data_IF_107163631197
#
_entry.id   IF_107163631197
#
_cell.length_a   1.000
_cell.length_b   1.000
_cell.length_c   1.000
_cell.angle_alpha   90.00
_cell.angle_beta   90.00
_cell.angle_gamma   90.00
#
_symmetry.space_group_name_H-M   'P 1'
#
loop_
_entity.id
_entity.type
_entity.pdbx_description
1 polymer ?
#
# COMPACT_ATOMS: atom_id res chain seq x y z
N UNK A 1 7.64 -3.06 -11.23
CA UNK A 1 6.45 -3.27 -11.19
C UNK A 1 5.72 -3.21 -10.29
N UNK A 2 4.49 -2.56 -9.87
CA UNK A 2 3.83 -2.77 -8.69
C UNK A 2 2.91 -3.78 -8.53
N UNK A 3 2.99 -4.23 -7.21
CA UNK A 3 2.19 -5.68 -6.78
C UNK A 3 1.00 -5.62 -6.14
N UNK A 4 -0.12 -6.16 -6.63
CA UNK A 4 -1.13 -6.63 -5.73
C UNK A 4 -1.17 -7.52 -4.65
N UNK A 5 -0.88 -7.32 -3.59
CA UNK A 5 -0.96 -7.85 -1.87
C UNK A 5 -2.60 -7.90 -1.55
N UNK A 6 -2.79 -9.22 -1.20
CA UNK A 6 -4.04 -9.59 -0.79
C UNK A 6 -4.26 -9.84 0.92
N UNK A 7 -4.05 -9.19 2.13
CA UNK A 7 -3.99 -9.47 3.32
C UNK A 7 -4.96 -10.27 3.73
N UNK A 8 -4.88 -11.76 4.25
CA UNK A 8 -5.58 -12.66 5.11
C UNK A 8 -5.83 -12.36 6.60
N UNK A 9 -7.24 -12.34 6.60
CA UNK A 9 -7.06 -11.71 8.09
C UNK A 9 -8.38 -12.77 8.87
N UNK A 10 -8.55 -14.31 8.41
CA UNK A 10 -9.44 -14.99 8.49
C UNK A 10 -8.70 -15.89 10.27
N UNK A 11 -9.53 -16.11 10.70
CA UNK A 11 -9.40 -16.91 11.86
C UNK A 11 -8.69 -18.46 12.45
N UNK A 12 -8.91 -19.18 11.56
CA UNK A 12 -8.63 -20.18 11.22
C UNK A 12 -7.48 -20.24 9.67
N UNK A 13 -6.56 -21.80 10.19
CA UNK A 13 -5.39 -21.98 9.34
C UNK A 13 -5.87 -22.01 7.87
N UNK A 14 -6.86 -23.35 8.06
CA UNK A 14 -8.14 -23.54 6.46
C UNK A 14 -8.65 -22.79 5.84
N UNK A 15 -9.50 -21.43 6.68
CA UNK A 15 -9.81 -20.59 5.72
C UNK A 15 -8.51 -19.61 5.41
N UNK A 16 -7.52 -19.68 6.00
CA UNK A 16 -6.61 -18.29 5.36
C UNK A 16 -6.07 -19.11 3.77
N UNK A 17 -6.01 -20.42 4.03
CA UNK A 17 -5.24 -21.49 2.47
C UNK A 17 -6.54 -20.90 1.52
N UNK A 18 -7.65 -21.42 2.03
CA UNK A 18 -8.83 -21.44 0.98
C UNK A 18 -8.84 -19.98 0.80
N UNK A 19 -8.79 -18.71 1.26
CA UNK A 19 -8.89 -17.45 0.58
C UNK A 19 -7.26 -17.09 0.10
N UNK A 20 -6.40 -17.75 0.41
CA UNK A 20 -5.17 -18.03 -0.59
C UNK A 20 -5.37 -18.47 -2.17
N UNK A 21 -6.10 -18.97 -2.46
CA UNK A 21 -7.06 -19.70 -3.23
C UNK A 21 -7.59 -18.89 -4.58
N UNK A 22 -8.48 -18.21 -3.40
CA UNK A 22 -9.91 -17.49 -4.14
C UNK A 22 -8.82 -15.64 -4.41
N UNK A 23 -8.06 -15.41 -3.56
CA UNK A 23 -7.02 -14.09 -4.02
C UNK A 23 -6.43 -14.41 -5.42
N UNK A 24 -5.94 -15.88 -5.61
CA UNK A 24 -5.59 -16.19 -6.86
C UNK A 24 -6.04 -16.18 -7.87
N UNK A 25 -7.44 -16.35 -7.60
CA UNK A 25 -8.60 -16.56 -8.88
C UNK A 25 -9.02 -15.05 -9.13
N UNK A 26 -9.23 -14.00 -8.11
CA UNK A 26 -9.14 -12.93 -8.32
C UNK A 26 -7.80 -11.81 -8.63
N UNK A 27 -6.62 -12.52 -9.15
CA UNK A 27 -5.49 -11.94 -9.70
C UNK A 27 -4.69 -11.40 -8.91
N UNK A 28 -4.99 -11.21 -7.48
CA UNK A 28 -3.67 -10.75 -6.48
C UNK A 28 -2.43 -11.47 -7.21
N UNK A 29 -1.15 -10.60 -6.67
CA UNK A 29 0.23 -11.15 -7.25
C UNK A 29 0.80 -11.70 -6.29
N UNK A 30 0.34 -11.16 -5.01
CA UNK A 30 0.69 -12.25 -3.93
C UNK A 30 0.06 -12.12 -2.30
N UNK A 31 0.28 -12.57 -1.26
CA UNK A 31 -0.97 -12.62 -0.51
C UNK A 31 0.15 -12.04 1.26
N UNK A 32 -0.58 -11.58 1.98
CA UNK A 32 0.01 -11.27 3.20
C UNK A 32 -0.78 -11.74 4.27
N UNK A 33 0.04 -12.68 4.94
CA UNK A 33 -0.43 -13.78 6.17
C UNK A 33 -0.86 -12.70 7.12
N UNK A 34 -1.55 -12.56 7.68
CA UNK A 34 -2.09 -11.85 9.50
C UNK A 34 -2.07 -12.81 10.41
N UNK A 35 -0.66 -12.83 11.10
CA UNK A 35 -0.36 -14.29 11.84
C UNK A 35 -1.10 -13.97 13.14
N UNK A 36 -1.11 -12.79 13.73
CA UNK A 36 -1.88 -12.07 14.61
C UNK A 36 -3.72 -12.27 14.27
N UNK A 37 -4.10 -12.37 13.45
CA UNK A 37 -5.59 -12.78 13.00
C UNK A 37 -6.21 -14.35 13.32
N UNK A 38 -5.05 -14.95 13.35
CA UNK A 38 -5.50 -16.51 13.70
C UNK A 38 -5.68 -16.99 14.99
N UNK A 39 -6.59 -17.75 15.27
CA UNK A 39 -6.88 -18.29 16.81
C UNK A 39 -6.09 -19.34 17.25
N UNK A 40 -5.42 -19.54 18.35
CA UNK A 40 -4.95 -20.93 18.38
C UNK A 40 -4.07 -21.72 17.67
N UNK A 41 -2.79 -19.93 17.42
CA UNK A 41 -2.04 -20.77 16.17
C UNK A 41 -0.89 -21.61 16.96
N UNK A 42 -0.22 -22.51 16.29
CA UNK A 42 0.60 -23.09 16.39
C UNK A 42 2.11 -23.00 15.41
N UNK A 43 2.99 -22.49 15.71
CA UNK A 43 3.89 -22.23 14.88
C UNK A 43 4.22 -23.59 13.70
N UNK A 44 4.48 -24.11 15.00
CA UNK A 44 5.52 -25.41 14.55
C UNK A 44 4.60 -26.18 13.60
N UNK A 45 3.13 -26.44 13.75
CA UNK A 45 2.36 -27.08 12.89
C UNK A 45 1.37 -26.00 11.54
N UNK A 46 1.34 -25.45 11.76
CA UNK A 46 0.61 -23.95 11.12
C UNK A 46 1.28 -23.40 10.24
N UNK A 47 2.29 -23.22 10.40
CA UNK A 47 3.77 -22.61 9.13
C UNK A 47 3.69 -23.71 8.02
N UNK A 48 3.88 -24.47 8.49
CA UNK A 48 4.14 -25.83 7.24
C UNK A 48 2.85 -25.96 6.70
N UNK A 49 1.71 -25.62 6.93
CA UNK A 49 0.64 -25.41 5.97
C UNK A 49 0.43 -24.54 5.17
N UNK A 50 0.63 -23.44 6.01
CA UNK A 50 0.39 -22.14 5.32
C UNK A 50 1.16 -21.42 4.25
N UNK A 51 2.62 -22.34 4.66
CA UNK A 51 3.85 -21.63 3.75
C UNK A 51 4.00 -23.14 2.54
N UNK A 52 3.64 -24.16 2.70
CA UNK A 52 3.92 -25.56 2.05
C UNK A 52 3.29 -25.60 0.09
N UNK A 53 2.18 -26.08 0.17
CA UNK A 53 1.97 -25.97 -1.18
C UNK A 53 1.01 -24.71 -1.33
N UNK A 54 1.47 -23.06 -1.55
CA UNK A 54 0.55 -22.17 -1.53
C UNK A 54 1.04 -21.24 -3.01
N UNK A 55 -0.26 -20.87 -3.41
CA UNK A 55 -0.56 -20.74 -4.82
C UNK A 55 -0.21 -19.26 -5.28
N UNK A 56 0.25 -18.69 -4.34
CA UNK A 56 0.65 -16.87 -4.27
C UNK A 56 2.28 -16.79 -3.65
N UNK A 57 2.73 -16.14 -4.37
CA UNK A 57 4.33 -15.24 -3.32
C UNK A 57 3.54 -14.85 -1.92
N UNK A 58 3.81 -15.40 -0.72
CA UNK A 58 3.15 -15.22 0.45
C UNK A 58 4.03 -14.18 1.44
N UNK A 59 3.94 -13.14 2.03
CA UNK A 59 4.56 -12.12 3.24
C UNK A 59 3.77 -12.40 4.58
N UNK A 60 5.36 -12.58 5.22
CA UNK A 60 3.64 -12.86 6.81
C UNK A 60 4.51 -11.55 7.58
N UNK A 61 3.59 -10.85 8.74
CA UNK A 61 3.53 -9.94 8.94
C UNK A 61 4.20 -10.36 10.54
N UNK A 62 4.69 -9.59 11.21
CA UNK A 62 5.45 -9.45 12.70
C UNK A 62 5.93 -10.89 12.93
N UNK A 63 6.92 -10.48 13.89
CA UNK A 63 8.10 -11.79 14.58
C UNK A 63 8.21 -12.92 13.78
N UNK A 64 7.85 -13.06 12.38
CA UNK A 64 8.46 -14.07 12.12
C UNK A 64 9.71 -14.60 11.69
N UNK A 65 10.58 -13.60 11.93
CA UNK A 65 12.25 -13.62 11.79
C UNK A 65 12.51 -14.24 13.39
N UNK A 66 11.47 -14.25 14.44
CA UNK A 66 11.80 -15.01 15.95
C UNK A 66 11.63 -16.47 15.30
N UNK A 67 11.05 -17.02 14.68
CA UNK A 67 10.31 -18.12 14.06
C UNK A 67 10.88 -19.15 13.36
N UNK A 68 11.26 -18.50 12.53
CA UNK A 68 12.45 -18.91 11.41
C UNK A 68 13.68 -18.95 11.83
N UNK A 69 14.39 -20.43 12.13
CA UNK A 69 15.95 -20.53 12.73
C UNK A 69 16.83 -20.11 11.88
N UNK A 70 16.87 -18.86 11.43
CA UNK A 70 18.02 -18.29 11.16
C UNK A 70 17.96 -18.95 9.58
N UNK A 71 17.84 -19.57 8.78
CA UNK A 71 17.34 -20.09 7.47
C UNK A 71 16.01 -19.81 6.69
N UNK A 72 16.02 -18.11 5.56
CA UNK A 72 14.95 -18.18 5.15
C UNK A 72 14.50 -19.05 4.15
N UNK A 73 13.26 -19.94 3.78
CA UNK A 73 12.96 -20.56 2.92
C UNK A 73 13.56 -20.39 1.21
N UNK A 74 13.65 -21.45 0.67
CA UNK A 74 13.30 -20.94 -1.03
C UNK A 74 12.26 -20.56 -1.42
N UNK A 75 11.82 -19.52 -2.17
CA UNK A 75 11.15 -18.85 -3.03
C UNK A 75 9.89 -17.98 -1.50
N UNK A 76 10.88 -17.52 -0.35
CA UNK A 76 10.28 -16.86 0.32
C UNK A 76 10.68 -15.69 0.38
N UNK A 77 9.69 -14.53 0.22
CA UNK A 77 10.20 -13.29 0.49
C UNK A 77 9.80 -12.28 2.04
N UNK A 78 10.45 -11.90 2.96
CA UNK A 78 10.60 -11.13 4.05
C UNK A 78 9.81 -9.74 3.71
N UNK A 79 8.99 -9.47 4.08
CA UNK A 79 8.86 -8.04 4.89
C UNK A 79 9.03 -7.54 6.03
N UNK A 80 9.61 -6.25 6.14
CA UNK A 80 9.60 -5.63 7.06
C UNK A 80 9.23 -4.42 7.44
N UNK A 81 8.59 -4.30 8.06
CA UNK A 81 6.64 -3.41 8.17
C UNK A 81 7.35 -2.34 9.43
N UNK A 82 7.33 -0.96 9.30
CA UNK A 82 6.99 0.11 10.06
C UNK A 82 5.83 0.99 10.13
N UNK A 83 5.21 0.89 11.27
CA UNK A 83 4.06 1.82 11.21
C UNK A 83 4.53 3.09 12.13
N UNK A 84 3.80 3.92 12.03
CA UNK A 84 3.52 5.50 12.44
C UNK A 84 1.96 5.62 12.62
N UNK A 85 1.28 5.29 13.68
CA UNK A 85 0.16 6.00 13.74
C UNK A 85 -0.05 7.45 14.59
N UNK A 86 0.54 8.18 14.34
CA UNK A 86 1.03 9.24 14.58
C UNK A 86 0.52 10.65 13.06
N UNK A 87 1.63 10.37 12.80
CA UNK A 87 1.81 11.00 11.79
C UNK A 87 2.81 10.80 9.93
N UNK A 88 3.03 11.69 9.26
CA UNK A 88 3.69 11.19 8.28
C UNK A 88 4.96 11.67 8.09
N UNK A 89 6.58 10.80 8.70
CA UNK A 89 8.06 11.78 8.91
C UNK A 89 8.25 12.24 7.51
N UNK A 90 9.29 13.17 7.48
CA UNK A 90 10.04 13.72 6.69
C UNK A 90 10.05 12.85 5.43
N UNK A 91 10.75 12.88 4.01
CA UNK A 91 11.16 12.83 3.10
C UNK A 91 12.96 11.98 3.28
N UNK A 92 13.10 12.68 4.55
CA UNK A 92 14.97 12.02 4.55
C UNK A 92 14.61 11.25 5.88
N UNK A 93 13.79 11.16 6.87
CA UNK A 93 13.33 10.51 8.05
C UNK A 93 12.85 8.78 7.51
N UNK A 94 12.12 9.26 6.35
CA UNK A 94 11.69 8.12 5.53
C UNK A 94 12.55 7.34 4.98
N UNK A 95 13.27 7.83 4.09
CA UNK A 95 14.39 7.10 2.94
C UNK A 95 15.23 6.67 4.13
N UNK A 96 15.57 7.22 5.49
CA UNK A 96 16.65 6.60 6.60
C UNK A 96 15.82 5.43 7.09
N UNK A 97 14.74 5.10 7.25
CA UNK A 97 13.75 4.11 7.80
C UNK A 97 13.30 3.05 6.82
N UNK A 98 13.40 3.46 5.14
CA UNK A 98 13.73 2.68 4.11
C UNK A 98 15.11 2.04 4.33
N UNK A 99 16.11 2.66 4.44
CA UNK A 99 17.76 2.16 4.86
C UNK A 99 17.39 1.26 5.67
N UNK A 100 17.27 1.48 6.92
CA UNK A 100 17.33 0.20 8.27
C UNK A 100 16.49 -0.84 7.55
N UNK A 101 15.13 -1.16 7.25
CA UNK A 101 14.77 -2.14 7.33
C UNK A 101 15.48 -2.53 5.95
N UNK A 102 15.97 -2.43 4.72
CA UNK A 102 16.96 -2.93 3.67
C UNK A 102 18.01 -3.73 4.67
N UNK A 103 18.57 -2.96 5.22
CA UNK A 103 20.11 -3.19 6.17
C UNK A 103 19.36 -4.58 7.48
N UNK A 104 18.29 -4.59 7.74
CA UNK A 104 17.95 -5.74 8.53
C UNK A 104 17.46 -7.16 7.62
N UNK A 105 17.99 -6.85 6.47
CA UNK A 105 17.65 -8.31 5.66
C UNK A 105 16.39 -8.17 5.10
N UNK A 106 15.25 -7.27 4.73
CA UNK A 106 13.92 -6.78 4.32
C UNK A 106 14.34 -7.60 2.40
N UNK A 107 13.17 -8.24 2.36
CA UNK A 107 13.19 -8.32 0.56
C UNK A 107 11.78 -7.12 0.17
N UNK A 108 11.13 -6.93 1.34
CA UNK A 108 10.06 -5.92 0.61
C UNK A 108 9.85 -5.11 1.94
N UNK A 109 9.98 -3.27 1.89
CA UNK A 109 10.08 -2.58 2.92
C UNK A 109 8.11 -2.11 2.79
N UNK A 110 7.71 -2.22 3.62
CA UNK A 110 6.40 -1.77 4.16
C UNK A 110 6.80 -0.74 5.44
N UNK A 111 6.18 0.78 4.99
CA UNK A 111 5.90 1.57 5.73
C UNK A 111 4.30 2.43 5.68
N UNK A 112 4.02 1.89 6.75
CA UNK A 112 2.88 2.79 7.04
C UNK A 112 2.55 3.81 8.33
N UNK A 113 1.93 5.09 7.23
CA UNK A 113 2.05 6.32 8.00
C UNK A 113 0.53 6.61 8.07
N UNK A 114 0.44 7.74 9.73
CA UNK A 114 -1.20 8.48 9.33
C UNK A 114 -0.94 9.86 8.78
N UNK A 115 -1.67 9.98 7.61
CA UNK A 115 -1.79 11.33 7.19
C UNK A 115 -2.80 12.47 8.03
N UNK A 116 -2.36 13.22 8.79
CA UNK A 116 -2.79 14.32 9.26
C UNK A 116 -3.80 15.50 8.90
N UNK A 117 -2.89 15.70 7.50
CA UNK A 117 -3.12 16.45 6.32
C UNK A 117 -3.05 15.66 4.73
N UNK A 118 -3.98 16.17 3.75
CA UNK A 118 -2.99 15.67 2.50
C UNK A 118 -2.04 15.96 1.99
N UNK A 119 -0.77 17.12 2.42
CA UNK A 119 0.45 17.17 1.96
C UNK A 119 1.34 16.07 2.70
N UNK A 120 0.85 15.51 4.05
CA UNK A 120 1.47 14.23 4.74
C UNK A 120 1.70 12.88 3.48
N UNK A 121 0.80 12.79 2.08
CA UNK A 121 1.09 12.03 1.46
C UNK A 121 2.62 12.10 0.38
N UNK A 122 2.56 13.88 0.16
CA UNK A 122 3.76 14.28 -0.42
C UNK A 122 4.87 13.48 -0.38
N UNK A 123 5.61 13.66 0.91
CA UNK A 123 6.83 12.44 1.49
C UNK A 123 6.97 11.19 0.77
N UNK A 124 5.66 11.00 1.10
CA UNK A 124 5.06 9.51 1.19
C UNK A 124 5.83 8.63 -0.80
N UNK A 125 5.05 9.75 -1.49
CA UNK A 125 5.48 9.65 -2.89
C UNK A 125 6.92 9.78 -3.70
N UNK A 126 7.23 10.64 -2.80
CA UNK A 126 8.88 10.84 -3.18
C UNK A 126 9.68 9.39 -2.80
N UNK A 127 9.53 9.16 -1.16
CA UNK A 127 10.26 7.63 -1.23
C UNK A 127 9.90 6.94 -2.52
N UNK A 128 8.94 6.79 -2.52
CA UNK A 128 8.26 5.45 -3.87
C UNK A 128 9.00 5.68 -5.25
N UNK A 129 8.80 7.04 -5.25
CA UNK A 129 9.56 7.07 -6.62
C UNK A 129 10.84 6.90 -7.02
N UNK A 130 11.62 7.07 -5.44
CA UNK A 130 13.14 6.46 -5.94
C UNK A 130 13.48 4.97 -5.92
N UNK A 131 11.84 4.50 -5.32
CA UNK A 131 12.16 2.67 -4.96
C UNK A 131 10.96 2.17 -6.38
N UNK A 132 10.81 2.75 -7.45
CA UNK A 132 10.17 2.61 -8.32
C UNK A 132 8.77 2.18 -8.97
N UNK A 133 7.82 3.05 -9.24
CA UNK A 133 6.91 3.33 -10.39
C UNK A 133 6.75 3.88 -11.47
N UNK A 134 5.79 3.25 -12.12
CA UNK A 134 6.50 3.55 -13.78
C UNK A 134 5.61 5.06 -13.77
N UNK A 135 6.72 5.84 -13.93
CA UNK A 135 7.10 6.89 -13.96
C UNK A 135 6.40 8.20 -14.45
N UNK A 136 4.88 7.55 -15.83
CA UNK A 136 4.41 7.98 -16.78
C UNK A 136 2.64 8.40 -16.57
N UNK A 137 1.92 7.48 -15.84
CA UNK A 137 0.43 7.97 -15.45
C UNK A 137 0.79 9.25 -14.81
N UNK A 138 -0.33 10.07 -15.53
CA UNK A 138 -0.75 11.34 -14.51
C UNK A 138 -1.82 10.71 -13.64
N UNK A 139 -1.77 11.77 -12.66
CA UNK A 139 -2.56 11.86 -11.47
C UNK A 139 -3.39 13.20 -11.56
N UNK A 140 -4.74 12.48 -12.21
CA UNK A 140 -6.16 13.73 -11.69
C UNK A 140 -6.64 13.80 -10.70
N UNK A 141 -7.31 14.89 -10.10
CA UNK A 141 -8.53 14.39 -8.77
C UNK A 141 -9.82 15.43 -8.86
N UNK A 142 -10.21 15.40 -7.83
CA UNK A 142 -11.02 16.50 -7.02
C UNK A 142 -10.91 16.67 -6.14
N UNK A 143 -10.55 18.05 -5.82
CA UNK A 143 -10.26 18.41 -4.44
C UNK A 143 -11.75 18.86 -3.56
N UNK A 144 -12.02 18.69 -2.66
CA UNK A 144 -13.05 19.12 -2.00
C UNK A 144 -12.90 18.81 -0.64
N UNK A 145 -13.57 19.21 0.31
CA UNK A 145 -13.92 18.87 1.86
C UNK A 145 -15.57 18.91 2.24
N UNK A 146 -16.40 18.19 2.54
CA UNK A 146 -15.93 16.52 2.03
C UNK A 146 -16.20 16.57 0.56
N UNK A 147 -15.02 15.33 0.30
CA UNK A 147 -15.42 14.80 -1.27
C UNK A 147 -15.16 13.16 -1.41
N UNK A 148 -15.36 12.48 -0.17
CA UNK A 148 -16.04 11.04 -0.66
C UNK A 148 -16.79 10.62 -1.14
N UNK A 149 -17.92 11.12 -1.31
CA UNK A 149 -19.39 11.49 -1.91
C UNK A 149 -19.32 11.74 -3.42
N UNK A 150 -17.72 11.90 -3.87
CA UNK A 150 -18.13 12.23 -5.26
C UNK A 150 -18.04 11.29 -6.46
N UNK A 151 -18.63 11.25 -7.57
CA UNK A 151 -18.81 10.28 -8.29
C UNK A 151 -17.64 10.29 -9.32
N UNK A 152 -17.12 11.63 -9.68
CA UNK A 152 -16.34 12.04 -10.19
C UNK A 152 -14.85 10.56 -10.41
N UNK A 153 -14.34 10.33 -9.56
CA UNK A 153 -13.56 9.15 -9.72
C UNK A 153 -13.84 7.97 -10.60
N UNK A 154 -15.00 7.68 -10.32
CA UNK A 154 -15.82 6.16 -11.14
C UNK A 154 -15.81 6.38 -12.64
N UNK A 155 -16.29 7.65 -13.12
CA UNK A 155 -16.32 8.55 -14.02
C UNK A 155 -15.23 8.70 -14.94
N UNK A 156 -14.35 9.18 -14.43
CA UNK A 156 -13.02 9.70 -15.08
C UNK A 156 -12.41 8.30 -14.95
N UNK A 157 -12.11 7.88 -14.29
CA UNK A 157 -11.36 6.58 -14.35
C UNK A 157 -11.66 5.34 -15.71
N UNK A 158 -12.90 5.27 -15.55
CA UNK A 158 -13.70 4.78 -16.37
C UNK A 158 -13.36 5.42 -18.08
N UNK A 159 -13.35 6.67 -17.82
CA UNK A 159 -13.42 6.92 -19.44
C UNK A 159 -11.73 7.23 -19.69
N UNK A 160 -10.84 7.63 -18.71
CA UNK A 160 -9.47 7.21 -19.41
C UNK A 160 -8.99 5.87 -19.78
N UNK A 161 -9.35 4.59 -19.28
CA UNK A 161 -9.88 3.16 -19.08
C UNK A 161 -9.79 3.16 -20.63
N UNK A 162 -11.19 3.74 -21.45
CA UNK A 162 -11.78 3.21 -22.61
C UNK A 162 -10.77 3.92 -23.87
N UNK A 163 -9.85 5.03 -23.39
CA UNK A 163 -9.47 5.63 -24.67
C UNK A 163 -8.19 5.33 -24.18
N UNK A 164 -7.51 4.49 -23.34
CA UNK A 164 -6.03 3.75 -23.27
C UNK A 164 -5.20 4.82 -22.53
N UNK A 165 -5.47 5.96 -22.11
CA UNK A 165 -5.04 7.22 -21.52
C UNK A 165 -4.56 6.81 -20.19
N UNK A 166 -3.21 6.72 -20.01
CA UNK A 166 -2.21 6.73 -18.85
C UNK A 166 -2.68 7.32 -17.70
N UNK A 167 -3.41 7.66 -17.26
CA UNK A 167 -3.82 8.27 -16.25
C UNK A 167 -4.88 7.80 -14.77
N UNK A 168 -4.79 8.47 -13.46
CA UNK A 168 -5.57 8.29 -12.35
C UNK A 168 -6.43 9.26 -12.44
N UNK A 169 -7.48 9.41 -12.05
CA UNK A 169 -8.89 10.34 -11.14
C UNK A 169 -8.61 9.46 -9.51
N UNK A 170 -8.45 10.96 -8.67
CA UNK A 170 -8.63 10.55 -7.14
C UNK A 170 -9.31 11.49 -6.38
N UNK A 171 -10.07 11.45 -4.86
CA UNK A 171 -10.25 12.14 -4.25
C UNK A 171 -9.73 12.76 -3.89
N UNK A 172 -9.06 14.35 -3.37
CA UNK A 172 -8.46 14.75 -2.74
C UNK A 172 -8.85 15.75 -1.43
N UNK A 173 -8.99 14.88 -0.35
CA UNK A 173 -10.07 15.93 0.90
C UNK A 173 -8.45 16.94 1.07
N UNK A 174 -8.77 17.90 0.81
CA UNK A 174 -8.16 19.22 1.24
C UNK A 174 -8.60 20.27 1.92
N UNK A 175 -7.91 20.54 3.74
CA UNK A 175 -8.06 21.51 4.37
C UNK A 175 -7.46 23.12 3.86
N UNK A 176 -6.40 22.97 3.34
CA UNK A 176 -6.09 24.45 2.76
C UNK A 176 -5.11 24.25 1.55
N UNK A 177 -6.37 24.92 0.24
CA UNK A 177 -5.91 25.04 -1.25
C UNK A 177 -4.55 25.22 -1.30
N UNK A 178 -3.94 26.18 -0.78
CA UNK A 178 -2.33 26.61 -1.29
C UNK A 178 -1.11 25.97 -0.46
N UNK A 179 -1.44 24.89 0.27
CA UNK A 179 -0.52 23.55 1.08
C UNK A 179 -0.97 22.71 -0.35
N UNK A 180 -2.05 22.36 -0.46
CA UNK A 180 -2.04 21.60 -1.39
C UNK A 180 -1.34 21.80 -2.54
N UNK A 181 -1.26 22.74 -3.69
CA UNK A 181 -1.17 23.29 -4.66
C UNK A 181 0.43 23.29 -4.14
N UNK A 182 1.29 23.71 -3.50
CA UNK A 182 2.54 23.73 -3.18
C UNK A 182 3.45 22.42 -2.52
N UNK A 183 2.56 21.48 -2.47
CA UNK A 183 2.91 19.85 -2.53
C UNK A 183 2.54 19.13 -3.40
N UNK A 184 2.00 19.36 -4.43
CA UNK A 184 1.52 19.06 -5.69
C UNK A 184 1.49 19.51 -6.66
N UNK A 185 2.68 20.32 -7.02
CA UNK A 185 3.19 21.34 -7.93
C UNK A 185 4.11 20.34 -8.86
N UNK A 186 4.27 18.85 -9.35
CA UNK A 186 4.77 18.55 -10.20
C UNK A 186 4.29 18.04 -11.09
N UNK A 187 5.04 17.80 -13.00
CA UNK A 187 4.33 17.63 -13.76
C UNK A 187 3.12 16.61 -13.79
N UNK A 188 3.38 15.15 -13.13
CA UNK A 188 2.88 14.20 -12.52
C UNK A 188 1.56 14.73 -12.44
N UNK A 189 1.46 15.91 -11.43
CA UNK A 189 -0.24 16.14 -11.01
C UNK A 189 -0.90 17.04 -12.19
N UNK A 190 -1.21 16.05 -13.24
CA UNK A 190 -1.84 17.23 -14.40
C UNK A 190 -3.12 18.53 -14.53
N UNK A 191 -3.88 17.93 -13.36
CA UNK A 191 -4.91 18.65 -13.75
C UNK A 191 -5.71 18.19 -11.89
N UNK A 192 -6.85 19.07 -11.61
CA UNK A 192 -7.48 19.17 -10.72
C UNK A 192 -9.08 19.66 -11.10
N UNK A 193 -10.04 19.19 -10.51
CA UNK A 193 -11.30 19.68 -10.59
C UNK A 193 -11.74 20.35 -8.69
N UNK A 194 -12.10 21.38 -8.47
CA UNK A 194 -11.98 22.06 -7.60
C UNK A 194 -13.81 22.09 -7.59
N UNK A 195 -14.65 21.22 -6.43
CA UNK A 195 -15.52 21.16 -6.05
C UNK A 195 -15.52 22.10 -4.17
N UNK A 196 -16.79 23.07 -4.41
CA UNK A 196 -16.69 23.56 -3.10
C UNK A 196 -18.15 23.62 -2.50
N UNK A 197 -18.44 23.14 -1.58
CA UNK A 197 -19.13 23.63 -0.34
C UNK A 197 -18.98 25.00 1.03
N UNK A 198 -18.63 26.26 0.26
CA UNK A 198 -18.50 27.43 0.81
C UNK A 198 -17.43 28.72 -0.31
N UNK A 199 -17.99 29.32 -0.66
CA UNK A 199 -17.30 30.54 -1.65
C UNK A 199 -16.60 31.25 -0.73
N UNK A 200 -15.22 31.68 -1.80
CA UNK A 200 -14.56 32.93 -1.90
C UNK A 200 -14.96 34.19 -0.80
#
# INVERSE_FOLDING_TARGET
MTLLCVPLVSKTVEQMVADMAAAKACGADLIEIRLDHLSNFDPRRDLQLLLGDRPLPALVAEDFVRLISEKKPENFKLIISSHNYQSTPSSEELSSLVARIQAAGADIVKIATTAVDIVDVAPMFQVIVHCQIGTDTKVFGIIGKPVGHSKSPILHNAAFKSVGFNAVYVPFLVDVLADFLNAYSSADFAGFRYSWVLRI
#
